data_IF_582875689199
#
_entry.id   IF_582875689199
#
_cell.length_a   1.000
_cell.length_b   1.000
_cell.length_c   1.000
_cell.angle_alpha   90.00
_cell.angle_beta   90.00
_cell.angle_gamma   90.00
#
_symmetry.space_group_name_H-M   'P 1'
#
loop_
_entity.id
_entity.type
_entity.pdbx_description
1 polymer ?
#
# COMPACT_ATOMS: atom_id res chain seq x y z
N UNK A 1 35.62 -44.75 11.82
CA UNK A 1 35.44 -45.17 10.59
C UNK A 1 34.44 -44.09 10.09
N UNK A 2 34.51 -43.37 9.54
CA UNK A 2 34.78 -43.14 7.98
C UNK A 2 33.40 -43.26 6.97
N UNK A 3 32.73 -41.98 6.46
CA UNK A 3 33.31 -41.38 5.32
C UNK A 3 31.98 -42.00 4.40
N UNK A 4 30.56 -41.61 3.96
CA UNK A 4 31.00 -40.56 2.59
C UNK A 4 29.27 -40.30 2.40
N UNK A 5 28.46 -39.05 2.12
CA UNK A 5 29.02 -37.86 1.56
C UNK A 5 28.54 -38.42 -0.03
N UNK A 6 27.48 -37.42 -0.62
CA UNK A 6 27.34 -36.80 -1.68
C UNK A 6 27.29 -37.09 -3.26
N UNK A 7 26.25 -37.27 -3.56
CA UNK A 7 26.49 -36.46 -5.32
C UNK A 7 25.39 -35.86 -5.47
N UNK A 8 25.04 -34.30 -5.90
CA UNK A 8 24.42 -33.19 -6.28
C UNK A 8 24.30 -33.68 -7.33
N UNK A 9 22.83 -32.83 -7.91
CA UNK A 9 23.18 -32.29 -9.54
C UNK A 9 22.48 -33.39 -10.61
N UNK A 10 21.08 -32.81 -11.60
CA UNK A 10 21.20 -32.59 -12.22
C UNK A 10 20.28 -31.60 -13.07
N UNK A 11 20.00 -30.04 -13.23
CA UNK A 11 18.92 -29.68 -13.43
C UNK A 11 18.80 -30.10 -15.58
N UNK A 12 18.03 -30.24 -15.71
CA UNK A 12 17.93 -30.15 -17.48
C UNK A 12 16.51 -30.02 -17.48
N UNK A 13 15.73 -28.96 -18.22
CA UNK A 13 15.06 -28.63 -19.61
C UNK A 13 13.93 -29.31 -19.76
N UNK A 14 12.71 -28.81 -19.55
CA UNK A 14 11.72 -28.83 -20.53
C UNK A 14 11.17 -27.37 -20.45
N UNK A 15 11.55 -26.40 -21.25
CA UNK A 15 10.47 -25.33 -21.48
C UNK A 15 9.63 -25.48 -22.86
N UNK A 16 8.17 -24.98 -22.43
CA UNK A 16 7.12 -25.32 -23.52
C UNK A 16 6.55 -24.25 -23.26
N UNK A 17 6.67 -23.09 -24.48
CA UNK A 17 5.68 -21.87 -24.69
C UNK A 17 4.36 -22.49 -24.55
N UNK A 18 3.17 -21.81 -24.19
CA UNK A 18 2.05 -21.55 -24.59
C UNK A 18 1.73 -20.38 -24.92
N UNK A 19 1.37 -19.45 -26.22
CA UNK A 19 1.10 -18.81 -26.99
C UNK A 19 -0.43 -19.35 -27.39
N UNK A 20 -1.55 -18.33 -27.15
CA UNK A 20 -2.33 -18.31 -28.55
C UNK A 20 -3.80 -19.49 -28.40
N UNK A 21 -4.78 -18.77 -27.68
CA UNK A 21 -6.22 -18.26 -28.73
C UNK A 21 -7.40 -18.97 -27.93
N UNK A 22 -8.28 -17.71 -27.81
CA UNK A 22 -9.32 -17.39 -27.81
C UNK A 22 -9.71 -16.30 -27.95
N UNK A 23 -9.70 -15.75 -29.42
CA UNK A 23 -11.06 -15.42 -30.75
C UNK A 23 -11.50 -14.29 -30.57
N UNK A 24 -11.21 -13.09 -30.84
CA UNK A 24 -11.84 -12.62 -32.05
C UNK A 24 -13.24 -12.58 -31.93
N UNK A 25 -14.10 -11.56 -32.05
CA UNK A 25 -15.40 -11.33 -32.67
C UNK A 25 -15.51 -9.61 -32.91
N UNK A 26 -15.54 -9.63 -34.37
CA UNK A 26 -16.59 -8.72 -35.60
C UNK A 26 -16.17 -7.55 -34.87
N UNK A 27 -15.92 -6.75 -35.62
CA UNK A 27 -15.43 -5.70 -36.44
C UNK A 27 -17.09 -5.40 -36.88
N UNK A 28 -18.15 -4.84 -36.80
CA UNK A 28 -19.17 -4.26 -38.05
C UNK A 28 -19.23 -2.78 -37.85
N UNK A 29 -19.45 -2.37 -39.30
CA UNK A 29 -19.60 -0.97 -39.67
C UNK A 29 -20.18 0.31 -39.55
N UNK A 30 -19.32 1.91 -39.74
CA UNK A 30 -20.08 2.29 -39.51
C UNK A 30 -21.52 2.86 -39.90
N UNK A 31 -22.24 3.96 -39.92
CA UNK A 31 -23.27 4.62 -40.41
C UNK A 31 -22.63 5.42 -40.86
N UNK A 32 -22.24 6.03 -41.92
CA UNK A 32 -22.04 7.84 -42.40
C UNK A 32 -23.14 8.23 -42.04
N UNK A 33 -23.61 9.60 -41.74
CA UNK A 33 -24.57 10.88 -42.10
C UNK A 33 -23.89 11.96 -42.13
N UNK A 34 -24.30 12.10 -43.44
CA UNK A 34 -23.77 13.66 -43.87
C UNK A 34 -24.07 14.58 -43.04
N UNK A 35 -23.74 15.70 -42.52
CA UNK A 35 -24.29 16.83 -42.37
C UNK A 35 -23.45 17.94 -43.11
N UNK A 36 -23.68 18.44 -43.92
CA UNK A 36 -23.73 19.62 -45.04
C UNK A 36 -23.55 20.60 -44.00
N UNK A 37 -22.28 21.44 -43.66
CA UNK A 37 -22.60 23.19 -43.51
C UNK A 37 -21.16 23.42 -43.99
N UNK A 38 -21.57 24.76 -45.56
CA UNK A 38 -20.92 25.18 -46.11
C UNK A 38 -20.47 26.65 -45.18
N UNK A 39 -19.06 26.55 -45.63
CA UNK A 39 -18.44 27.88 -45.50
C UNK A 39 -18.50 28.87 -44.13
N UNK A 40 -17.65 28.82 -43.50
CA UNK A 40 -16.83 30.33 -43.50
C UNK A 40 -15.48 30.77 -43.00
N UNK A 41 -14.54 30.87 -43.97
CA UNK A 41 -13.14 31.51 -43.63
C UNK A 41 -13.19 32.44 -43.45
N UNK A 42 -12.73 31.96 -41.65
CA UNK A 42 -12.46 33.10 -40.38
C UNK A 42 -11.51 32.94 -40.41
N UNK A 43 -10.60 34.02 -40.38
CA UNK A 43 -8.96 34.28 -40.13
C UNK A 43 -8.59 33.70 -38.76
N UNK A 44 -8.00 32.53 -38.22
CA UNK A 44 -7.67 32.33 -36.89
C UNK A 44 -6.56 33.34 -36.48
N UNK A 45 -6.83 34.27 -35.57
CA UNK A 45 -5.94 34.74 -35.39
C UNK A 45 -4.91 33.85 -34.61
N UNK A 46 -3.78 34.20 -33.97
CA UNK A 46 -2.79 33.08 -33.06
C UNK A 46 -3.22 32.88 -32.09
N UNK A 47 -3.34 31.94 -31.59
CA UNK A 47 -4.01 31.83 -30.21
C UNK A 47 -2.96 31.37 -29.49
N UNK A 48 -2.52 32.66 -28.34
CA UNK A 48 -1.59 32.59 -27.49
C UNK A 48 -1.29 31.08 -27.15
N UNK A 49 -0.05 30.73 -27.47
CA UNK A 49 0.32 29.62 -26.07
C UNK A 49 -0.03 29.48 -24.85
N UNK A 50 -1.03 29.73 -24.02
CA UNK A 50 -1.01 30.00 -22.89
C UNK A 50 -0.23 28.86 -21.69
N UNK A 51 1.12 28.32 -21.94
CA UNK A 51 2.13 27.65 -21.11
C UNK A 51 1.10 27.73 -20.19
N UNK A 52 0.73 26.67 -19.60
CA UNK A 52 0.13 26.50 -17.49
C UNK A 52 1.86 25.95 -17.34
N UNK A 53 2.19 26.89 -16.04
CA UNK A 53 2.47 26.56 -15.35
C UNK A 53 2.33 25.28 -14.67
N UNK A 54 3.29 24.90 -13.32
CA UNK A 54 2.93 24.19 -12.28
C UNK A 54 2.29 24.29 -11.18
N UNK A 55 2.19 26.21 -11.44
CA UNK A 55 1.74 26.68 -10.37
C UNK A 55 0.20 26.93 -10.66
N UNK A 56 -0.44 27.07 -11.98
CA UNK A 56 -1.79 27.32 -12.53
C UNK A 56 -2.61 25.69 -12.62
N UNK A 57 -1.50 24.97 -12.88
CA UNK A 57 -2.21 23.07 -12.93
C UNK A 57 -2.36 22.72 -11.88
N UNK A 58 -1.44 23.11 -10.85
CA UNK A 58 -2.14 22.80 -9.33
C UNK A 58 -3.09 23.72 -8.72
N UNK A 59 -3.01 24.64 -8.85
CA UNK A 59 -5.03 25.50 -8.27
C UNK A 59 -5.86 25.04 -9.44
N UNK A 60 -5.96 25.18 -11.13
CA UNK A 60 -7.02 24.46 -11.39
C UNK A 60 -7.64 22.78 -10.93
N UNK A 61 -6.41 22.31 -10.36
CA UNK A 61 -6.79 20.52 -10.28
C UNK A 61 -7.21 20.34 -8.52
N UNK A 62 -6.73 21.61 -7.87
CA UNK A 62 -7.26 21.78 -6.14
C UNK A 62 -8.20 22.14 -6.23
N UNK A 63 -9.04 23.48 -7.15
CA UNK A 63 -10.24 23.69 -6.94
C UNK A 63 -11.60 22.71 -7.37
N UNK A 64 -10.87 21.59 -8.39
CA UNK A 64 -11.38 20.79 -8.84
C UNK A 64 -11.95 19.79 -7.68
N UNK A 65 -11.00 19.26 -7.43
CA UNK A 65 -11.11 18.15 -6.68
C UNK A 65 -11.83 18.75 -5.12
N UNK A 66 -11.85 19.77 -4.73
CA UNK A 66 -12.32 20.37 -3.50
C UNK A 66 -13.77 20.64 -3.85
N UNK A 67 -14.55 21.11 -5.38
CA UNK A 67 -15.72 21.22 -5.68
C UNK A 67 -15.80 19.90 -5.69
N UNK A 68 -15.76 18.84 -6.51
CA UNK A 68 -15.98 17.35 -6.24
C UNK A 68 -15.75 16.92 -4.99
N UNK A 69 -15.51 17.67 -3.47
CA UNK A 69 -15.37 16.84 -2.60
C UNK A 69 -14.34 15.71 -2.73
N UNK A 70 -13.52 15.93 -3.11
CA UNK A 70 -12.39 14.49 -3.04
C UNK A 70 -11.72 15.11 -1.76
N UNK A 71 -11.03 14.22 -1.10
CA UNK A 71 -10.40 14.08 -0.08
C UNK A 71 -9.24 14.13 -0.47
N UNK A 72 -8.21 14.97 0.73
CA UNK A 72 -6.74 15.37 0.55
C UNK A 72 -6.39 15.86 -0.85
N UNK A 73 -7.79 17.20 -1.41
CA UNK A 73 -7.24 17.78 -2.57
C UNK A 73 -5.76 18.47 -3.10
N UNK A 74 -5.14 19.17 -2.15
CA UNK A 74 -3.71 19.45 -2.49
C UNK A 74 -2.83 18.38 -2.70
N UNK A 75 -2.33 17.56 -1.83
CA UNK A 75 -1.70 15.84 -1.24
C UNK A 75 -1.81 15.51 -2.31
N UNK A 76 -3.09 15.23 -2.67
CA UNK A 76 -3.59 14.58 -4.25
C UNK A 76 -2.77 14.93 -5.32
N UNK A 77 -3.09 16.07 -5.70
CA UNK A 77 -2.47 17.43 -6.68
C UNK A 77 -0.81 17.13 -6.74
N UNK A 78 -0.45 17.51 -5.82
CA UNK A 78 0.93 17.65 -5.61
C UNK A 78 2.01 16.43 -5.58
N UNK A 79 1.55 15.13 -5.24
CA UNK A 79 1.64 14.00 -5.62
C UNK A 79 1.46 13.68 -7.10
N UNK A 80 0.33 13.63 -7.86
CA UNK A 80 0.30 14.20 -9.09
C UNK A 80 1.76 14.67 -9.68
N UNK A 81 1.66 15.78 -9.58
CA UNK A 81 2.92 16.52 -10.12
C UNK A 81 4.11 16.26 -10.00
N UNK A 82 4.41 15.50 -8.97
CA UNK A 82 5.74 15.15 -8.55
C UNK A 82 6.07 14.13 -9.10
N UNK A 83 5.11 13.09 -9.53
CA UNK A 83 5.43 11.30 -9.75
C UNK A 83 5.42 11.76 -11.75
N UNK A 84 4.60 13.04 -12.56
CA UNK A 84 4.79 13.29 -13.90
C UNK A 84 6.10 13.87 -14.43
N UNK A 85 6.66 14.77 -13.17
CA UNK A 85 7.52 15.17 -13.10
C UNK A 85 9.18 14.72 -12.51
N UNK A 86 8.55 13.45 -12.58
CA UNK A 86 9.98 12.33 -12.13
C UNK A 86 10.45 13.27 -10.69
N UNK A 87 9.84 13.49 -10.06
CA UNK A 87 10.50 14.77 -8.81
C UNK A 87 10.96 13.34 -7.73
N UNK A 88 12.05 13.56 -6.84
CA UNK A 88 12.62 12.52 -5.35
C UNK A 88 10.65 12.89 -5.04
N UNK A 89 10.23 14.02 -4.59
CA UNK A 89 9.13 13.85 -4.09
C UNK A 89 7.99 15.37 -4.16
N UNK A 90 7.12 14.94 -3.40
CA UNK A 90 5.95 15.96 -3.13
C UNK A 90 6.31 16.80 -2.79
N UNK A 91 7.59 17.35 -2.05
CA UNK A 91 8.28 18.20 -1.25
C UNK A 91 8.75 19.31 -2.19
N UNK A 92 9.78 18.98 -3.29
CA UNK A 92 10.08 19.35 -4.58
C UNK A 92 9.35 20.01 -5.26
N UNK A 93 7.93 19.96 -5.16
CA UNK A 93 6.72 20.58 -6.07
C UNK A 93 7.27 22.08 -6.09
N UNK A 94 7.10 22.53 -5.21
CA UNK A 94 7.50 24.48 -4.61
C UNK A 94 8.67 24.77 -5.62
N UNK A 95 9.88 23.95 -5.79
CA UNK A 95 10.77 24.94 -6.40
C UNK A 95 10.77 24.95 -8.13
N UNK A 96 9.55 23.74 -8.38
CA UNK A 96 9.66 24.24 -9.88
C UNK A 96 7.82 24.94 -9.91
N UNK A 97 7.35 25.75 -9.92
CA UNK A 97 6.05 26.36 -9.25
C UNK A 97 5.72 27.58 -10.78
N UNK A 98 6.96 28.03 -11.08
CA UNK A 98 7.11 28.58 -12.69
C UNK A 98 7.45 27.93 -13.69
N UNK A 99 8.01 27.30 -13.43
CA UNK A 99 8.29 25.87 -14.53
C UNK A 99 7.02 25.18 -15.63
N UNK A 100 7.39 25.96 -16.94
CA UNK A 100 6.28 25.66 -17.57
C UNK A 100 6.24 23.72 -18.21
N UNK A 101 4.72 23.26 -18.33
CA UNK A 101 4.57 21.79 -18.55
C UNK A 101 4.46 21.27 -20.04
N UNK A 102 5.17 20.42 -20.92
CA UNK A 102 5.06 20.49 -21.74
C UNK A 102 3.11 19.83 -22.07
N UNK A 103 2.93 19.31 -23.47
CA UNK A 103 1.37 19.03 -23.36
C UNK A 103 1.74 17.33 -23.25
N UNK A 104 2.66 16.58 -23.19
CA UNK A 104 2.46 14.76 -22.90
C UNK A 104 2.59 15.12 -21.25
N UNK A 105 3.21 15.95 -20.46
CA UNK A 105 3.12 16.45 -18.93
C UNK A 105 1.78 16.18 -18.55
N UNK A 106 1.10 17.74 -19.36
CA UNK A 106 -0.28 18.00 -19.01
C UNK A 106 -1.70 16.99 -19.43
N UNK A 107 -1.15 16.01 -20.42
CA UNK A 107 -1.86 15.06 -20.74
C UNK A 107 -1.97 14.17 -19.72
N UNK A 108 -0.60 13.37 -19.38
CA UNK A 108 -0.76 13.16 -17.74
C UNK A 108 -1.47 12.94 -16.51
N UNK A 109 -0.78 14.32 -16.35
CA UNK A 109 -1.65 14.86 -14.71
C UNK A 109 -2.92 14.71 -15.44
N UNK A 110 -3.88 15.11 -16.56
CA UNK A 110 -4.98 15.19 -16.62
C UNK A 110 -5.63 14.13 -16.59
N UNK A 111 -4.78 12.65 -17.08
CA UNK A 111 -5.27 10.89 -16.94
C UNK A 111 -5.34 10.88 -15.75
N UNK A 112 -4.45 11.58 -14.48
CA UNK A 112 -3.91 10.60 -13.19
C UNK A 112 -5.32 11.32 -12.30
N UNK A 113 -5.48 12.54 -12.69
CA UNK A 113 -6.83 13.64 -12.01
C UNK A 113 -7.77 12.97 -12.26
N UNK A 114 -8.06 12.61 -13.53
CA UNK A 114 -9.51 12.27 -13.39
C UNK A 114 -9.88 10.36 -12.89
N UNK A 115 -8.61 9.68 -13.25
CA UNK A 115 -8.60 8.18 -11.85
C UNK A 115 -8.37 8.89 -10.64
N UNK A 116 -8.05 9.70 -10.10
CA UNK A 116 -8.68 10.75 -8.66
C UNK A 116 -10.15 10.84 -8.67
N UNK A 117 -10.63 11.90 -9.56
CA UNK A 117 -12.23 12.11 -9.50
C UNK A 117 -12.89 10.96 -9.44
N UNK A 118 -12.25 9.71 -10.20
CA UNK A 118 -12.89 8.16 -9.94
C UNK A 118 -12.89 8.01 -8.43
N UNK A 119 -12.48 8.90 -7.57
CA UNK A 119 -12.62 8.30 -6.07
C UNK A 119 -11.13 6.97 -5.74
N UNK A 120 -10.38 7.30 -6.82
CA UNK A 120 -9.16 6.21 -6.64
C UNK A 120 -8.39 6.82 -6.11
N UNK A 121 -7.98 5.80 -4.23
CA UNK A 121 -6.49 6.51 -3.73
C UNK A 121 -5.32 6.98 -4.53
N UNK A 122 -4.67 7.88 -4.43
CA UNK A 122 -3.79 8.35 -5.03
C UNK A 122 -2.65 7.29 -4.77
N UNK A 123 -2.32 6.53 -4.24
CA UNK A 123 -1.71 5.56 -3.68
C UNK A 123 -0.69 4.62 -5.18
N UNK A 124 -2.39 3.96 -5.18
CA UNK A 124 -3.19 3.39 -6.51
C UNK A 124 -2.41 3.67 -8.05
N UNK A 125 -2.87 5.28 -7.91
CA UNK A 125 -2.69 6.39 -9.41
C UNK A 125 -1.17 6.19 -9.35
N UNK A 126 -0.68 6.62 -8.19
CA UNK A 126 1.19 6.55 -8.62
C UNK A 126 2.09 5.58 -8.66
N UNK A 127 1.31 4.25 -7.99
CA UNK A 127 1.64 3.27 -7.99
C UNK A 127 2.82 2.86 -7.12
N UNK A 128 3.48 3.77 -6.51
CA UNK A 128 4.53 3.63 -5.65
C UNK A 128 4.08 4.42 -4.41
N UNK A 129 4.80 4.14 -3.08
CA UNK A 129 4.39 4.99 -1.82
C UNK A 129 5.51 4.46 -1.18
N UNK A 130 5.77 5.49 -0.17
CA UNK A 130 6.93 5.42 0.74
C UNK A 130 6.40 4.57 2.06
N UNK A 131 7.38 3.38 2.62
CA UNK A 131 6.91 3.22 3.98
C UNK A 131 8.46 3.46 4.58
N UNK A 132 8.60 3.83 5.78
CA UNK A 132 9.73 3.97 6.13
C UNK A 132 10.84 4.46 5.22
N UNK A 133 11.85 3.51 5.01
CA UNK A 133 12.88 3.65 4.01
C UNK A 133 12.73 2.88 2.88
N UNK A 134 11.67 2.19 2.63
CA UNK A 134 11.20 1.57 0.93
C UNK A 134 10.24 2.67 0.78
N UNK A 135 10.45 2.06 -0.82
CA UNK A 135 9.47 2.52 -1.46
C UNK A 135 8.75 1.43 -2.35
N UNK A 136 7.23 1.19 -2.12
CA UNK A 136 6.68 0.10 -2.20
C UNK A 136 5.40 -0.45 -3.10
N UNK A 137 5.35 -0.69 -4.25
CA UNK A 137 4.50 -1.15 -5.46
C UNK A 137 2.74 -1.08 -4.50
N UNK A 138 2.22 -0.15 -4.90
CA UNK A 138 0.53 -0.19 -4.81
C UNK A 138 0.20 -0.54 -5.75
N UNK A 139 -0.87 -2.13 -5.80
CA UNK A 139 -1.74 -2.46 -7.08
C UNK A 139 -2.82 -2.61 -6.32
N UNK A 140 -4.05 -2.26 -5.98
CA UNK A 140 -5.42 -3.27 -5.85
C UNK A 140 -5.46 -4.52 -6.20
N UNK A 141 -5.72 -5.19 -5.06
CA UNK A 141 -6.58 -5.09 -3.81
C UNK A 141 -5.89 -4.82 -2.83
N UNK A 142 -4.12 -4.46 -3.14
CA UNK A 142 -3.57 -4.59 -1.50
C UNK A 142 -3.67 -3.97 -0.51
N UNK A 143 -3.68 -3.78 0.49
CA UNK A 143 -3.85 -2.92 1.40
C UNK A 143 -2.58 -1.61 1.61
N UNK A 144 -3.20 -0.07 1.32
CA UNK A 144 -2.47 0.90 1.70
C UNK A 144 -1.79 0.69 3.28
N UNK A 145 -0.40 0.23 3.18
CA UNK A 145 -0.35 0.45 4.70
C UNK A 145 -0.07 2.36 5.05
N UNK A 146 -0.59 1.88 6.58
CA UNK A 146 -0.63 3.76 7.17
C UNK A 146 0.70 3.54 7.86
N UNK A 147 0.72 5.20 7.92
CA UNK A 147 1.81 6.23 8.68
C UNK A 147 1.66 4.74 10.18
N UNK A 148 0.62 4.47 10.83
CA UNK A 148 0.77 3.80 12.08
C UNK A 148 1.16 2.54 11.87
N UNK A 149 1.13 1.52 10.91
CA UNK A 149 1.39 0.95 10.52
C UNK A 149 3.26 0.87 10.56
N UNK A 150 3.81 2.03 10.50
CA UNK A 150 5.28 2.61 10.65
C UNK A 150 5.68 2.62 12.16
N UNK A 151 4.88 3.00 13.01
CA UNK A 151 4.92 3.20 14.42
C UNK A 151 5.16 1.38 14.90
N UNK A 152 4.70 0.97 14.56
CA UNK A 152 4.03 -0.66 15.14
C UNK A 152 5.73 -0.98 14.35
N UNK A 153 6.36 -0.84 13.52
CA UNK A 153 7.73 -1.48 12.96
C UNK A 153 8.91 -1.14 13.91
N UNK A 154 8.49 0.38 14.22
CA UNK A 154 9.77 1.05 15.36
C UNK A 154 9.25 0.28 16.54
N UNK A 155 8.16 0.21 17.24
CA UNK A 155 7.88 -0.34 18.58
C UNK A 155 8.33 -2.30 18.43
N UNK A 156 8.35 -3.10 17.71
CA UNK A 156 9.05 -4.35 16.81
C UNK A 156 10.81 -4.16 17.42
N UNK A 157 11.15 -3.09 16.78
CA UNK A 157 12.61 -2.94 16.76
C UNK A 157 13.11 -2.31 18.13
N UNK A 158 12.79 -1.43 18.56
CA UNK A 158 13.18 -1.26 19.68
C UNK A 158 13.05 -2.49 21.04
N UNK A 159 12.27 -3.42 20.91
CA UNK A 159 11.94 -4.70 21.83
C UNK A 159 13.25 -5.85 21.09
N UNK A 160 13.70 -5.53 19.90
CA UNK A 160 14.89 -6.70 19.04
C UNK A 160 15.83 -6.68 20.46
N UNK A 161 16.62 -7.67 20.67
CA UNK A 161 18.11 -8.02 21.22
C UNK A 161 18.72 -8.08 20.10
N UNK A 162 20.12 -7.40 19.82
CA UNK A 162 20.64 -7.51 18.65
C UNK A 162 21.49 -8.70 18.67
N UNK A 163 21.82 -9.92 19.16
CA UNK A 163 22.48 -10.88 19.86
C UNK A 163 21.76 -12.03 19.70
N UNK A 164 20.22 -12.29 19.43
CA UNK A 164 19.27 -13.48 19.29
C UNK A 164 19.17 -13.60 18.08
N UNK A 165 18.85 -14.66 16.86
CA UNK A 165 17.94 -14.92 16.23
C UNK A 165 16.08 -14.85 16.41
N UNK A 166 15.80 -13.56 16.20
CA UNK A 166 14.26 -13.13 16.45
C UNK A 166 13.26 -14.10 15.49
N UNK A 167 12.81 -15.32 15.51
CA UNK A 167 11.45 -15.47 14.22
C UNK A 167 10.14 -14.70 14.44
N UNK A 168 10.08 -14.51 13.42
CA UNK A 168 8.32 -13.20 13.01
C UNK A 168 7.64 -14.21 12.00
N UNK A 169 6.31 -13.65 12.17
CA UNK A 169 5.40 -14.39 11.64
C UNK A 169 4.69 -12.87 11.36
N UNK A 170 4.40 -12.30 9.56
CA UNK A 170 3.35 -11.15 9.83
C UNK A 170 2.08 -12.06 9.09
N UNK A 171 1.24 -11.61 9.41
CA UNK A 171 -0.66 -12.23 9.39
C UNK A 171 -0.93 -11.04 8.16
N UNK A 172 -1.41 -11.38 7.03
CA UNK A 172 -1.76 -10.59 6.13
C UNK A 172 -1.34 -9.29 5.63
N UNK A 173 0.14 -9.97 5.32
CA UNK A 173 1.65 -9.28 4.63
C UNK A 173 1.22 -8.11 3.61
N UNK A 174 -0.18 -8.02 2.99
CA UNK A 174 -0.11 -7.23 1.89
C UNK A 174 0.56 -6.39 1.05
N UNK A 175 1.47 -5.88 1.18
CA UNK A 175 2.90 -5.12 0.39
C UNK A 175 4.04 -6.02 0.69
N UNK A 176 4.10 -6.41 2.00
CA UNK A 176 5.26 -6.87 2.69
C UNK A 176 5.36 -5.92 3.18
N UNK A 177 5.11 -4.74 4.20
CA UNK A 177 5.52 -3.38 4.31
C UNK A 177 6.27 -3.80 5.40
N UNK A 178 5.68 -4.55 6.75
CA UNK A 178 6.34 -4.47 7.83
C UNK A 178 7.48 -5.42 7.84
N UNK A 179 7.16 -6.40 7.27
CA UNK A 179 8.32 -7.62 6.60
C UNK A 179 9.45 -7.12 6.06
N UNK A 180 9.63 -6.47 4.92
CA UNK A 180 10.50 -5.77 4.40
C UNK A 180 11.35 -4.93 5.10
N UNK A 181 10.84 -3.92 6.19
CA UNK A 181 11.51 -3.34 6.72
C UNK A 181 12.13 -3.63 8.04
N UNK A 182 11.27 -5.25 8.17
CA UNK A 182 11.98 -5.58 9.70
C UNK A 182 13.49 -6.75 8.85
N UNK A 183 13.43 -7.17 7.40
CA UNK A 183 14.55 -8.36 6.82
C UNK A 183 15.88 -7.85 7.63
N UNK A 184 16.14 -5.69 7.74
CA UNK A 184 17.13 -5.61 7.92
C UNK A 184 17.67 -6.01 8.99
N UNK A 185 17.15 -6.59 10.44
CA UNK A 185 17.33 -6.53 11.65
C UNK A 185 16.75 -8.36 11.48
N UNK A 186 15.85 -8.75 10.99
CA UNK A 186 15.55 -10.59 11.19
C UNK A 186 15.35 -11.47 9.67
N UNK A 187 16.10 -12.55 9.89
CA UNK A 187 16.09 -12.65 8.34
C UNK A 187 15.03 -14.54 8.02
N UNK A 188 13.89 -14.25 8.78
CA UNK A 188 13.44 -15.80 8.66
C UNK A 188 11.72 -14.94 9.16
N UNK A 189 10.81 -15.13 8.16
CA UNK A 189 9.24 -14.30 7.88
C UNK A 189 8.30 -15.25 7.35
N UNK A 190 7.18 -15.94 7.90
CA UNK A 190 6.02 -16.83 6.99
C UNK A 190 4.79 -15.61 7.19
N UNK A 191 4.21 -16.40 6.79
CA UNK A 191 3.04 -15.72 6.24
C UNK A 191 1.63 -17.02 5.94
N UNK A 192 0.62 -16.69 6.42
CA UNK A 192 -0.92 -16.94 6.29
C UNK A 192 -2.09 -16.17 5.34
N UNK A 193 -3.06 -17.00 4.69
CA UNK A 193 -3.53 -16.18 3.97
C UNK A 193 -5.08 -16.03 4.56
N UNK A 194 -4.96 -16.68 5.28
CA UNK A 194 -6.89 -16.50 6.55
C UNK A 194 -6.57 -15.33 7.08
N UNK A 195 -6.23 -14.21 6.80
CA UNK A 195 -5.65 -13.01 7.70
C UNK A 195 -6.90 -12.13 7.53
N UNK A 196 -7.64 -12.00 6.15
CA UNK A 196 -8.67 -10.96 5.48
C UNK A 196 -9.80 -11.46 6.36
N UNK A 197 -10.79 -11.96 7.28
CA UNK A 197 -12.13 -11.78 7.60
C UNK A 197 -11.79 -11.52 9.04
N UNK A 198 -12.49 -10.41 9.53
CA UNK A 198 -12.62 -10.27 11.03
C UNK A 198 -13.70 -10.62 11.77
N UNK A 199 -14.86 -11.18 10.75
CA UNK A 199 -16.07 -11.49 11.35
C UNK A 199 -16.96 -10.34 11.84
N UNK A 200 -18.49 -10.46 12.49
CA UNK A 200 -19.11 -9.58 12.71
C UNK A 200 -18.65 -8.68 13.78
N UNK A 201 -17.95 -8.95 14.80
CA UNK A 201 -16.99 -8.06 16.28
C UNK A 201 -15.61 -7.88 15.34
N UNK A 202 -15.33 -8.05 14.36
CA UNK A 202 -13.98 -7.87 14.28
C UNK A 202 -13.16 -8.79 14.29
N UNK A 203 -13.01 -9.55 15.49
CA UNK A 203 -12.44 -10.33 16.44
C UNK A 203 -12.24 -11.76 15.73
N UNK A 204 -12.71 -12.44 14.74
CA UNK A 204 -13.08 -13.58 14.45
C UNK A 204 -11.47 -13.82 14.12
N UNK A 205 -10.37 -13.64 13.25
CA UNK A 205 -9.49 -13.60 12.43
C UNK A 205 -8.43 -13.76 14.14
N UNK A 206 -8.84 -12.85 14.79
CA UNK A 206 -7.21 -12.38 15.96
C UNK A 206 -7.43 -13.70 17.41
N UNK A 207 -8.76 -13.87 17.11
CA UNK A 207 -9.23 -15.02 18.00
C UNK A 207 -8.29 -16.27 17.80
N UNK A 208 -8.88 -16.36 16.54
CA UNK A 208 -7.88 -17.39 15.64
C UNK A 208 -6.60 -17.32 15.31
N UNK A 209 -5.72 -16.25 15.86
CA UNK A 209 -4.38 -16.10 15.77
C UNK A 209 -3.84 -16.60 17.29
N UNK A 210 -5.23 -15.56 17.92
CA UNK A 210 -4.53 -15.93 19.41
C UNK A 210 -4.06 -17.07 19.92
N UNK A 211 -4.94 -18.05 19.27
CA UNK A 211 -4.94 -19.39 19.06
C UNK A 211 -3.60 -20.43 18.36
N UNK A 212 -3.49 -19.99 17.92
CA UNK A 212 -2.12 -20.21 16.47
C UNK A 212 -0.99 -20.14 17.24
N UNK A 213 -0.84 -18.44 17.46
CA UNK A 213 0.12 -17.81 18.12
C UNK A 213 0.34 -18.70 19.50
N UNK A 214 -0.70 -19.28 20.45
CA UNK A 214 -0.55 -20.15 21.39
C UNK A 214 0.13 -21.62 21.86
N UNK A 215 -0.16 -22.01 20.45
CA UNK A 215 0.86 -22.95 19.70
C UNK A 215 2.21 -23.05 18.98
N UNK A 216 2.45 -22.06 19.16
CA UNK A 216 3.79 -21.86 18.03
C UNK A 216 5.02 -20.72 18.64
N UNK A 217 3.96 -19.66 19.76
CA UNK A 217 5.33 -18.85 19.95
C UNK A 217 5.98 -19.86 21.06
N UNK A 218 6.99 -19.54 20.80
CA UNK A 218 8.54 -19.84 21.92
C UNK A 218 8.16 -18.96 22.99
N UNK A 219 8.44 -19.53 24.56
CA UNK A 219 8.28 -19.35 26.15
C UNK A 219 9.03 -18.01 25.92
N UNK A 220 8.03 -17.02 26.50
CA UNK A 220 8.30 -15.50 26.63
C UNK A 220 8.39 -14.65 24.61
N UNK A 221 8.52 -15.47 23.91
CA UNK A 221 7.62 -14.96 22.69
C UNK A 221 6.54 -13.83 22.97
N UNK A 222 6.85 -13.00 21.90
CA UNK A 222 5.93 -11.81 21.40
C UNK A 222 4.85 -11.82 20.81
N UNK A 223 3.60 -11.82 20.63
CA UNK A 223 3.18 -11.11 20.13
C UNK A 223 2.60 -9.64 19.99
N UNK A 224 2.63 -9.39 18.24
CA UNK A 224 2.26 -7.67 18.45
C UNK A 224 1.32 -7.63 17.27
N UNK A 225 -0.25 -7.09 17.65
CA UNK A 225 -1.13 -6.82 16.56
C UNK A 225 -1.18 -5.13 16.40
N UNK A 226 -1.58 -4.78 14.98
CA UNK A 226 -2.29 -3.89 14.99
C UNK A 226 -3.65 -4.35 15.31
N UNK A 227 -4.77 -2.74 15.73
CA UNK A 227 -5.97 -3.52 15.68
C UNK A 227 -7.09 -2.50 15.25
N UNK A 228 -8.15 -2.32 15.57
CA UNK A 228 -8.80 -1.13 15.55
C UNK A 228 -9.10 -0.81 16.60
N UNK A 229 -9.21 0.53 16.93
CA UNK A 229 -9.26 1.82 18.18
C UNK A 229 -10.09 0.68 19.20
N UNK A 230 -11.34 0.03 18.59
CA UNK A 230 -12.25 -0.44 19.81
C UNK A 230 -11.53 -1.82 19.68
N UNK A 231 -10.36 -2.45 19.70
CA UNK A 231 -10.36 -3.78 19.78
C UNK A 231 -9.75 -4.32 21.21
N UNK A 232 -8.31 -3.13 21.74
CA UNK A 232 -7.55 -3.14 22.53
C UNK A 232 -8.30 -4.11 24.27
N UNK A 233 -9.38 -2.95 24.40
CA UNK A 233 -9.76 -3.19 25.80
C UNK A 233 -10.40 -4.84 25.59
N UNK A 234 -11.05 -5.20 24.63
CA UNK A 234 -11.67 -6.84 24.38
C UNK A 234 -11.00 -7.36 24.21
N UNK A 235 -9.51 -7.17 23.99
CA UNK A 235 -8.71 -8.32 23.69
C UNK A 235 -7.95 -8.36 25.40
N UNK A 236 -7.80 -7.68 25.57
CA UNK A 236 -7.44 -7.63 27.38
C UNK A 236 -8.37 -8.32 28.05
N UNK A 237 -9.62 -8.06 27.80
CA UNK A 237 -11.04 -9.09 28.84
C UNK A 237 -11.00 -10.26 28.29
N UNK A 238 -10.72 -10.49 26.95
CA UNK A 238 -11.11 -11.91 26.82
C UNK A 238 -9.42 -12.71 26.96
N UNK A 239 -8.25 -12.34 27.15
CA UNK A 239 -6.74 -12.70 27.62
C UNK A 239 -6.96 -13.03 29.40
N UNK A 240 -8.03 -12.48 29.91
CA UNK A 240 -8.10 -11.89 31.37
C UNK A 240 -8.90 -12.83 31.42
N UNK A 241 -10.08 -13.76 30.41
CA UNK A 241 -10.83 -14.90 31.06
C UNK A 241 -10.13 -16.15 30.78
N UNK A 242 -9.31 -16.04 29.30
CA UNK A 242 -8.68 -17.20 29.13
C UNK A 242 -7.55 -17.24 27.86
N UNK A 243 -6.52 -15.87 28.68
CA UNK A 243 -5.39 -16.12 29.00
C UNK A 243 -4.04 -17.17 29.46
N UNK A 244 -4.52 -17.68 30.56
CA UNK A 244 -4.07 -18.62 31.84
C UNK A 244 -4.38 -20.12 30.53
N UNK A 245 -4.96 -20.48 30.35
CA UNK A 245 -5.45 -21.69 29.42
C UNK A 245 -4.46 -21.69 28.25
N UNK A 246 -4.30 -20.41 27.44
CA UNK A 246 -3.23 -20.26 26.10
C UNK A 246 -2.15 -20.07 26.60
N UNK A 247 -1.84 -20.31 27.69
CA UNK A 247 0.07 -19.52 28.34
C UNK A 247 -0.16 -18.18 27.61
N UNK A 248 -1.06 -17.06 27.47
CA UNK A 248 -0.72 -16.10 26.99
C UNK A 248 -0.92 -15.24 27.71
N UNK A 249 -0.11 -13.60 28.28
CA UNK A 249 -0.62 -12.56 28.84
C UNK A 249 -0.66 -11.40 28.17
N UNK A 250 -1.62 -10.24 28.40
CA UNK A 250 -1.69 -9.28 27.75
C UNK A 250 -0.84 -7.96 28.71
N UNK A 251 -0.09 -7.54 27.90
CA UNK A 251 1.42 -6.88 28.71
C UNK A 251 0.25 -5.57 28.42
N UNK A 252 0.02 -4.61 27.06
CA UNK A 252 0.10 -3.61 27.03
C UNK A 252 -0.49 -2.83 25.58
N UNK A 253 -1.50 -2.03 25.83
CA UNK A 253 -1.60 -1.18 24.43
C UNK A 253 -0.73 0.05 24.59
N UNK A 254 -0.99 0.29 23.00
CA UNK A 254 0.19 1.51 22.60
C UNK A 254 -0.96 2.46 21.61
N UNK A 255 -0.47 3.79 22.22
CA UNK A 255 -1.01 4.76 21.29
C UNK A 255 -0.55 4.98 19.93
N UNK A 256 -1.00 5.33 18.67
CA UNK A 256 -0.99 5.66 17.39
C UNK A 256 -0.38 7.10 17.72
N UNK A 257 -0.06 7.62 16.21
CA UNK A 257 -0.12 9.24 16.10
C UNK A 257 -1.51 10.29 16.33
N UNK A 258 -2.24 9.42 16.21
CA UNK A 258 -3.78 9.76 16.54
C UNK A 258 -4.31 9.96 17.78
N UNK A 259 -3.25 9.50 19.02
CA UNK A 259 -3.71 9.31 20.30
C UNK A 259 -4.42 7.93 20.47
N UNK A 260 -5.44 7.32 19.57
CA UNK A 260 -5.94 6.00 20.01
C UNK A 260 -4.97 4.82 19.99
N UNK A 261 -5.63 3.95 20.86
CA UNK A 261 -4.95 2.67 21.11
C UNK A 261 -5.19 1.79 19.68
N UNK A 262 -3.97 1.50 19.52
CA UNK A 262 -3.90 1.03 18.27
C UNK A 262 -2.98 -0.12 18.15
N UNK A 263 -2.18 -0.41 19.23
CA UNK A 263 -1.14 -1.93 18.55
C UNK A 263 -1.18 -2.69 20.62
N UNK A 264 -1.25 -3.74 19.96
CA UNK A 264 -1.33 -4.85 21.43
C UNK A 264 -0.23 -5.85 21.54
N UNK A 265 0.45 -5.38 22.91
CA UNK A 265 1.63 -6.25 22.90
C UNK A 265 1.19 -7.64 23.69
N UNK A 266 1.24 -8.90 23.69
CA UNK A 266 0.95 -10.02 24.18
C UNK A 266 2.23 -11.05 24.43
N UNK A 267 2.42 -11.57 25.41
CA UNK A 267 3.57 -12.81 26.18
C UNK A 267 3.01 -13.55 25.87
N UNK A 268 3.51 -14.67 25.48
CA UNK A 268 3.88 -16.17 25.69
C UNK A 268 4.46 -16.25 27.35
N UNK A 269 3.72 -16.99 27.91
CA UNK A 269 4.09 -17.61 29.45
C UNK A 269 4.25 -18.98 29.19
#
# INVERSE_FOLDING_TARGET
>A
MMLSSSSTRAAARMGVTLLSRLQARHIDSVPSSRCCYSGNVGSVAPQTLVTTTVRGTQEKWMKRFESESIPEPETSITNIIAHVLELPGPGEVGNHQNSSLSEAQMAKIEELCECRLARMPIQYIIREWDFRDLTLKMIPPVFIPRPETEELVELILQQMDNKEETLFLEIGCGTGAISLSLLKHAPKIYEDLRALDGGTDGLTVIKAILRIASRHLAKDGVLWLEVDSTHPPIIEQFLTKHGELMGLKFMASYKDLFQKDRFVEIVKQ
#
